data_IF_831286867210
#
_entry.id   IF_831286867210
#
_cell.length_a   1.000
_cell.length_b   1.000
_cell.length_c   1.000
_cell.angle_alpha   90.00
_cell.angle_beta   90.00
_cell.angle_gamma   90.00
#
_symmetry.space_group_name_H-M   'P 1'
#
loop_
_entity.id
_entity.type
_entity.pdbx_description
1 polymer ?
#
# COMPACT_ATOMS: atom_id res chain seq x y z
N UNK A 1 -15.02 -16.48 7.90
CA UNK A 1 -13.87 -15.78 6.62
C UNK A 1 -13.63 -14.96 6.73
N UNK A 2 -12.38 -14.38 5.95
CA UNK A 2 -11.49 -12.99 6.08
C UNK A 2 -12.37 -11.62 6.11
N UNK A 3 -13.54 -12.24 5.53
CA UNK A 3 -14.37 -11.13 5.19
C UNK A 3 -15.22 -10.92 6.19
N UNK A 4 -15.64 -11.75 7.10
CA UNK A 4 -16.44 -12.19 8.18
C UNK A 4 -16.31 -11.44 9.54
N UNK A 5 -14.56 -11.60 9.76
CA UNK A 5 -14.12 -11.04 10.89
C UNK A 5 -13.38 -9.75 9.74
N UNK A 6 -13.87 -8.95 9.15
CA UNK A 6 -13.76 -7.80 8.75
C UNK A 6 -15.02 -6.63 9.27
N UNK A 7 -16.02 -7.36 8.62
CA UNK A 7 -17.60 -7.23 9.02
C UNK A 7 -17.58 -6.94 10.53
N UNK A 8 -16.93 -8.01 11.40
CA UNK A 8 -17.02 -8.24 13.04
C UNK A 8 -16.63 -6.66 13.33
N UNK A 9 -15.85 -6.23 12.85
CA UNK A 9 -14.88 -4.63 13.12
C UNK A 9 -13.52 -5.22 13.12
N UNK A 10 -13.12 -6.34 12.83
CA UNK A 10 -11.62 -6.30 12.83
C UNK A 10 -10.82 -6.13 11.28
N UNK A 11 -9.85 -5.70 12.13
CA UNK A 11 -8.61 -4.79 11.04
C UNK A 11 -7.91 -6.10 10.03
N UNK A 12 -8.29 -5.79 8.73
CA UNK A 12 -7.92 -7.14 8.08
C UNK A 12 -6.62 -6.10 7.38
N UNK A 13 -5.26 -6.90 6.73
CA UNK A 13 -3.93 -6.42 5.61
C UNK A 13 -4.51 -7.57 4.97
N UNK A 14 -4.44 -7.26 3.92
CA UNK A 14 -4.37 -8.21 3.03
C UNK A 14 -3.47 -7.85 1.91
N UNK A 15 -2.12 -8.86 1.77
CA UNK A 15 -1.40 -8.23 0.56
C UNK A 15 -1.11 -9.54 -0.66
N UNK A 16 -1.55 -9.10 -1.65
CA UNK A 16 -1.13 -9.60 -3.10
C UNK A 16 -1.00 -8.80 -3.95
N UNK A 17 -0.70 -9.87 -5.55
CA UNK A 17 -0.78 -9.25 -6.49
C UNK A 17 -1.42 -9.65 -7.74
N UNK A 18 -2.87 -10.92 -7.15
CA UNK A 18 -3.82 -10.45 -7.52
C UNK A 18 -4.84 -9.56 -7.47
N UNK A 19 -4.94 -8.47 -8.95
CA UNK A 19 -5.92 -7.30 -8.66
C UNK A 19 -6.85 -8.10 -8.38
N UNK A 20 -7.43 -8.40 -9.16
CA UNK A 20 -9.05 -9.02 -9.27
C UNK A 20 -9.72 -8.71 -7.76
N UNK A 21 -8.72 -10.25 -7.65
CA UNK A 21 -9.02 -10.41 -5.79
C UNK A 21 -8.92 -8.98 -4.58
N UNK A 22 -7.67 -8.16 -4.94
CA UNK A 22 -8.10 -7.45 -3.76
C UNK A 22 -8.83 -6.13 -4.39
N UNK A 23 -9.20 -6.24 -5.80
CA UNK A 23 -10.32 -5.13 -6.15
C UNK A 23 -11.80 -5.68 -5.68
N UNK A 24 -12.23 -7.29 -5.20
CA UNK A 24 -13.26 -7.90 -4.77
C UNK A 24 -13.75 -7.23 -3.76
N UNK A 25 -12.24 -7.83 -2.29
CA UNK A 25 -12.43 -7.72 -1.09
C UNK A 25 -11.99 -6.63 -0.58
N UNK A 26 -10.81 -5.57 -1.05
CA UNK A 26 -10.76 -4.55 -0.20
C UNK A 26 -11.23 -3.44 -0.52
N UNK A 27 -11.27 -2.65 0.48
CA UNK A 27 -11.65 -1.19 0.51
C UNK A 27 -10.61 -0.01 -0.18
N UNK A 28 -9.56 -0.20 0.44
CA UNK A 28 -8.54 0.68 0.37
C UNK A 28 -7.18 -0.18 -0.84
N UNK A 29 -6.30 0.65 -1.47
CA UNK A 29 -5.11 -0.28 -1.96
C UNK A 29 -4.37 0.31 -1.73
N UNK A 30 -2.68 0.06 -1.58
CA UNK A 30 -1.41 0.58 -1.58
C UNK A 30 -0.16 -0.31 -2.54
N UNK A 31 0.28 0.23 -3.28
CA UNK A 31 1.25 -0.57 -4.02
C UNK A 31 2.67 -0.60 -3.38
N UNK A 32 3.27 -1.86 -3.56
CA UNK A 32 4.60 -1.64 -2.78
C UNK A 32 5.78 -1.56 -4.00
N UNK A 33 6.75 -0.76 -4.20
CA UNK A 33 7.83 -0.88 -5.13
C UNK A 33 8.96 -0.32 -5.14
N UNK A 34 9.69 -1.33 -5.02
CA UNK A 34 11.09 -0.38 -4.87
C UNK A 34 11.63 -0.38 -3.46
N UNK A 35 10.75 -1.00 -2.52
CA UNK A 35 10.80 -0.24 -0.84
C UNK A 35 10.17 1.04 -0.76
N UNK A 36 9.30 1.46 -1.61
CA UNK A 36 8.43 2.93 -1.51
C UNK A 36 7.10 2.12 -1.31
N UNK A 37 6.51 3.30 -0.94
CA UNK A 37 4.71 2.78 -0.76
C UNK A 37 3.86 3.73 -1.51
N UNK A 38 3.06 3.60 -2.14
CA UNK A 38 2.24 4.54 -2.70
C UNK A 38 1.54 5.31 -1.53
N UNK A 39 0.99 6.35 -2.03
CA UNK A 39 -0.34 7.04 -1.34
C UNK A 39 -1.36 5.79 -1.36
N UNK A 40 -2.54 5.97 -0.40
CA UNK A 40 -3.65 5.04 -0.10
C UNK A 40 -4.59 5.32 -1.07
N UNK A 41 -4.79 4.12 -2.42
CA UNK A 41 -6.26 4.76 -3.41
C UNK A 41 -7.60 4.12 -2.82
N UNK A 42 -8.18 4.73 -2.95
CA UNK A 42 -9.71 4.27 -2.67
C UNK A 42 -10.01 3.41 -3.50
N UNK A 43 -10.86 2.34 -3.45
CA UNK A 43 -10.99 1.22 -4.69
C UNK A 43 -11.95 1.71 -5.40
N UNK A 44 -13.30 2.74 -5.00
CA UNK A 44 -14.35 2.99 -5.54
C UNK A 44 -13.86 4.19 -6.44
N UNK A 45 -12.32 4.81 -7.17
CA UNK A 45 -12.00 5.58 -7.87
C UNK A 45 -10.80 5.12 -7.97
N UNK A 46 -10.13 3.81 -7.76
CA UNK A 46 -8.80 3.55 -8.33
C UNK A 46 -9.10 2.63 -9.59
N UNK A 47 -7.76 3.09 -10.11
CA UNK A 47 -8.22 2.83 -11.87
C UNK A 47 -6.77 1.74 -11.76
N UNK A 48 -7.20 0.58 -12.52
CA UNK A 48 -6.53 -0.93 -12.39
C UNK A 48 -5.14 -0.20 -13.09
N UNK A 49 -5.38 0.25 -14.53
CA UNK A 49 -3.93 0.71 -14.98
C UNK A 49 -2.85 1.56 -14.43
N UNK A 50 -3.31 2.71 -13.91
CA UNK A 50 -2.88 3.39 -12.67
C UNK A 50 -2.23 2.39 -11.62
N UNK A 51 -2.49 1.69 -11.15
CA UNK A 51 -2.40 0.68 -10.13
C UNK A 51 -1.02 -0.26 -10.98
N UNK A 52 -1.39 -0.66 -11.88
CA UNK A 52 -0.73 -1.11 -12.77
C UNK A 52 0.86 -0.58 -13.04
N UNK A 53 0.41 0.29 -13.42
CA UNK A 53 1.59 2.12 -13.24
C UNK A 53 2.61 1.81 -12.18
N UNK A 54 2.00 2.30 -11.24
CA UNK A 54 2.52 2.33 -9.64
C UNK A 54 3.51 0.53 -10.13
N UNK A 55 2.73 -0.42 -9.71
CA UNK A 55 3.50 -1.57 -9.15
C UNK A 55 4.66 -1.74 -10.29
N UNK A 56 5.05 -1.15 -11.15
CA UNK A 56 6.11 -0.73 -12.33
C UNK A 56 7.38 0.07 -11.50
N UNK A 57 6.61 1.01 -10.49
CA UNK A 57 7.63 1.77 -10.34
C UNK A 57 7.18 2.97 -11.26
N UNK A 58 6.41 3.25 -11.55
CA UNK A 58 6.28 4.12 -12.69
C UNK A 58 4.82 5.18 -12.17
N UNK A 59 5.31 6.41 -11.54
CA UNK A 59 4.31 7.19 -10.63
C UNK A 59 4.39 6.81 -9.46
N UNK A 60 5.40 6.02 -8.53
CA UNK A 60 6.02 6.75 -7.71
C UNK A 60 6.43 7.70 -7.21
N UNK A 61 5.77 8.84 -7.03
CA UNK A 61 6.54 9.75 -7.16
C UNK A 61 7.49 10.02 -5.64
N UNK A 62 8.46 10.93 -6.22
CA UNK A 62 9.72 10.93 -5.77
C UNK A 62 9.39 10.92 -3.80
N UNK A 63 9.70 9.53 -3.37
CA UNK A 63 9.12 9.16 -2.29
C UNK A 63 10.11 10.24 -1.15
N UNK A 64 9.47 10.47 -0.57
CA UNK A 64 9.27 11.47 0.68
C UNK A 64 10.66 10.48 1.65
N UNK A 65 12.00 10.69 1.11
CA UNK A 65 13.16 10.47 2.07
C UNK A 65 12.71 10.24 3.09
N UNK A 66 12.18 9.01 3.96
CA UNK A 66 12.28 9.11 5.31
C UNK A 66 13.94 9.07 5.88
N UNK A 67 14.00 10.08 6.22
CA UNK A 67 15.63 10.34 6.68
C UNK A 67 15.52 9.89 8.27
N UNK A 68 15.72 8.30 7.81
CA UNK A 68 16.12 7.96 9.10
C UNK A 68 17.82 7.58 8.95
N UNK A 69 18.69 8.92 9.21
CA UNK A 69 19.61 9.41 9.68
C UNK A 69 19.34 9.31 11.27
N UNK A 70 18.54 8.71 11.68
CA UNK A 70 18.98 9.01 13.03
C UNK A 70 20.44 8.23 13.96
N UNK A 71 21.70 9.19 13.57
CA UNK A 71 22.31 9.02 14.22
C UNK A 71 21.92 9.57 15.74
N UNK A 72 21.86 8.56 16.71
CA UNK A 72 21.60 8.85 18.20
C UNK A 72 23.62 8.78 18.19
N UNK A 73 24.00 9.94 18.36
CA UNK A 73 25.02 10.30 18.91
C UNK A 73 24.69 10.37 20.70
N UNK A 74 25.25 8.98 21.00
CA UNK A 74 26.03 8.86 22.30
C UNK A 74 27.12 9.41 22.64
N UNK A 75 26.80 10.78 22.97
CA UNK A 75 28.04 12.05 23.85
C UNK A 75 27.61 11.75 25.39
N UNK A 76 28.42 10.87 25.42
CA UNK A 76 28.39 10.09 27.30
C UNK A 76 27.52 8.83 27.52
#
# INVERSE_FOLDING_TARGET
TIIDLSRAGAAVFVVSEELDELFEICDRLLVICQGKVSPPLVRTTADREEIGLLMTGQGMGEGVSTNRGGSVAFQD
#
